data_IF_065847250736
#
_entry.id   IF_065847250736
#
_cell.length_a   1.000
_cell.length_b   1.000
_cell.length_c   1.000
_cell.angle_alpha   90.00
_cell.angle_beta   90.00
_cell.angle_gamma   90.00
#
_symmetry.space_group_name_H-M   'P 1'
#
loop_
_entity.id
_entity.type
_entity.pdbx_description
1 polymer ?
#
# COMPACT_ATOMS: atom_id res chain seq x y z
N UNK A 1 13.52 -11.72 18.57
CA UNK A 1 13.26 -11.54 17.09
C UNK A 1 12.36 -11.97 16.45
N UNK A 2 12.28 -11.68 14.95
CA UNK A 2 11.34 -12.50 14.00
C UNK A 2 12.04 -13.80 13.81
N UNK A 3 11.27 -15.13 13.64
CA UNK A 3 11.74 -16.37 13.51
C UNK A 3 11.96 -16.26 12.02
N UNK A 4 11.07 -15.48 11.20
CA UNK A 4 11.52 -15.32 9.83
C UNK A 4 10.31 -14.25 9.24
N UNK A 5 11.18 -13.86 8.05
CA UNK A 5 10.55 -12.71 7.24
C UNK A 5 10.35 -13.07 5.60
N UNK A 6 9.63 -12.27 5.26
CA UNK A 6 9.44 -12.00 3.77
C UNK A 6 9.51 -10.63 3.23
N UNK A 7 9.53 -10.23 1.92
CA UNK A 7 9.05 -8.86 1.64
C UNK A 7 7.44 -8.81 1.50
N UNK A 8 7.11 -8.02 1.65
CA UNK A 8 5.65 -7.27 1.70
C UNK A 8 5.15 -6.91 0.40
N UNK A 9 4.49 -5.51 0.45
CA UNK A 9 3.61 -5.77 -0.87
C UNK A 9 4.46 -4.45 -1.69
N UNK A 10 3.56 -3.99 -2.57
CA UNK A 10 4.80 -3.10 -3.87
C UNK A 10 5.15 -1.75 -3.24
N UNK A 11 5.97 -1.24 -3.81
CA UNK A 11 5.85 0.07 -3.14
C UNK A 11 6.93 1.46 -4.32
N UNK A 12 7.06 2.26 -3.59
CA UNK A 12 7.65 3.64 -4.62
C UNK A 12 8.87 2.91 -4.84
N UNK A 13 9.75 2.63 -5.85
CA UNK A 13 11.02 2.54 -6.11
C UNK A 13 11.89 3.52 -6.46
N UNK A 14 11.16 4.41 -7.32
CA UNK A 14 11.92 5.63 -8.14
C UNK A 14 10.95 6.71 -7.43
N UNK A 15 12.32 8.04 -7.05
CA UNK A 15 11.94 9.14 -6.54
C UNK A 15 11.03 9.58 -7.41
N UNK A 16 11.04 9.50 -8.80
CA UNK A 16 10.08 10.40 -10.00
C UNK A 16 8.77 10.10 -10.00
N UNK A 17 8.56 8.80 -8.87
CA UNK A 17 7.28 8.03 -9.04
C UNK A 17 6.41 8.62 -7.60
N UNK A 18 7.49 9.01 -6.84
CA UNK A 18 6.74 9.48 -5.58
C UNK A 18 8.03 9.16 -4.41
N UNK A 19 7.50 9.07 -3.31
CA UNK A 19 8.61 8.75 -2.20
C UNK A 19 9.13 7.56 -2.00
N UNK A 20 10.48 6.80 -2.18
CA UNK A 20 10.59 5.81 -2.35
C UNK A 20 10.27 5.10 -0.36
N UNK A 21 10.06 3.98 -1.07
CA UNK A 21 9.67 3.11 0.43
C UNK A 21 8.29 3.30 0.62
N UNK A 22 7.40 4.37 -0.11
CA UNK A 22 5.68 4.15 0.05
C UNK A 22 5.26 3.46 -0.18
N UNK A 23 3.93 2.30 0.21
CA UNK A 23 3.74 1.71 -0.23
C UNK A 23 2.49 2.07 -1.41
N UNK A 24 2.49 1.42 -2.36
CA UNK A 24 1.63 1.18 -3.56
C UNK A 24 0.44 0.76 -3.51
N UNK A 25 -0.28 0.75 -2.56
CA UNK A 25 -1.62 -0.03 -1.66
C UNK A 25 -1.66 0.34 -0.41
N UNK A 26 -2.58 -0.66 -0.27
CA UNK A 26 -3.40 -0.43 1.09
C UNK A 26 -2.16 -1.04 2.01
N UNK A 27 -2.05 0.09 3.08
CA UNK A 27 -0.86 -0.63 4.27
C UNK A 27 -1.52 -0.33 5.70
N UNK A 28 -1.63 -1.23 6.87
CA UNK A 28 -2.08 -1.09 7.64
C UNK A 28 -0.85 -1.28 8.86
N UNK A 29 -0.35 -0.77 9.46
CA UNK A 29 0.61 -1.60 10.30
C UNK A 29 0.49 -1.19 12.27
N UNK A 30 -0.39 -1.77 12.78
CA UNK A 30 -0.35 -1.81 14.29
C UNK A 30 -1.61 -1.47 14.09
N UNK A 31 -2.71 -1.30 13.41
CA UNK A 31 -4.16 -0.60 13.06
C UNK A 31 -4.00 0.46 12.84
N UNK A 32 -2.71 1.22 12.14
CA UNK A 32 -2.80 2.63 11.72
C UNK A 32 -2.83 2.53 10.52
N UNK A 33 -3.95 3.03 9.56
CA UNK A 33 -3.87 3.42 8.30
C UNK A 33 -2.59 3.89 7.41
N UNK A 34 -1.47 3.61 7.10
CA UNK A 34 -0.29 4.21 6.65
C UNK A 34 -0.21 4.69 5.25
N UNK A 35 -1.23 4.06 4.33
CA UNK A 35 -1.31 3.85 2.73
C UNK A 35 -2.79 3.29 2.26
N UNK A 36 -3.76 4.33 1.84
CA UNK A 36 -4.88 4.16 1.20
C UNK A 36 -4.87 2.83 0.24
N UNK A 37 -6.49 1.68 -0.14
CA UNK A 37 -5.89 1.60 -1.11
C UNK A 37 -6.41 1.86 -2.75
N UNK A 38 -5.84 1.38 -3.45
CA UNK A 38 -5.84 1.72 -4.83
C UNK A 38 -5.72 0.87 -5.54
N UNK A 39 -7.59 1.20 -6.66
CA UNK A 39 -8.26 0.72 -7.24
C UNK A 39 -8.84 -0.94 -6.42
N UNK A 40 -9.15 -1.56 -7.42
CA UNK A 40 -9.50 -3.05 -6.52
C UNK A 40 -8.36 -4.20 -6.03
N UNK A 41 -7.47 -3.68 -6.24
CA UNK A 41 -6.37 -4.55 -5.62
C UNK A 41 -6.55 -5.48 -4.34
N UNK A 42 -6.25 -6.82 -4.36
CA UNK A 42 -6.57 -7.26 -3.39
C UNK A 42 -5.13 -6.94 -2.23
N UNK A 43 -5.46 -7.28 -1.26
CA UNK A 43 -4.51 -7.28 0.27
C UNK A 43 -4.36 -8.49 1.30
N UNK A 44 -3.16 -8.60 1.48
CA UNK A 44 -3.82 -9.61 2.60
C UNK A 44 -3.75 -9.31 4.53
N UNK A 45 -5.00 -9.15 4.99
CA UNK A 45 -5.45 -8.50 6.15
C UNK A 45 -4.60 -9.53 6.51
N UNK A 46 -3.97 -9.67 7.96
CA UNK A 46 -3.89 -9.89 9.38
C UNK A 46 -4.24 -9.58 10.40
N UNK A 47 -4.93 -10.67 11.36
CA UNK A 47 -5.26 -10.58 12.64
C UNK A 47 -4.60 -10.98 13.58
N UNK A 48 -3.94 -10.63 14.09
CA UNK A 48 -2.57 -10.57 14.69
C UNK A 48 -2.80 -11.73 16.46
N UNK A 49 -3.87 -11.19 16.78
CA UNK A 49 -4.41 -11.13 17.66
C UNK A 49 -5.42 -12.39 17.73
N UNK A 50 -5.70 -13.18 16.49
CA UNK A 50 -6.48 -14.11 16.47
C UNK A 50 -5.75 -15.27 15.82
N UNK A 51 -4.95 -14.32 15.40
CA UNK A 51 -3.56 -15.27 14.34
C UNK A 51 -3.86 -15.82 13.01
N UNK A 52 -5.20 -15.10 12.52
CA UNK A 52 -5.56 -15.21 11.34
C UNK A 52 -5.28 -14.46 10.47
N UNK A 53 -5.73 -15.36 8.71
CA UNK A 53 -5.50 -13.97 8.33
C UNK A 53 -6.65 -14.34 6.27
N UNK A 54 -6.71 -13.47 5.86
CA UNK A 54 -7.42 -13.70 4.97
C UNK A 54 -7.08 -12.75 3.63
N UNK A 55 -7.31 -13.21 2.29
CA UNK A 55 -7.71 -11.69 1.18
C UNK A 55 -8.45 -11.28 1.15
N UNK A 56 -8.33 -10.10 1.07
CA UNK A 56 -9.46 -8.78 0.83
C UNK A 56 -9.47 -8.06 -0.24
N UNK A 57 -10.41 -7.35 -0.92
CA UNK A 57 -10.35 -6.20 -1.81
C UNK A 57 -11.00 -5.09 -0.81
N UNK A 58 -10.27 -4.14 -0.32
CA UNK A 58 -10.86 -2.94 0.40
C UNK A 58 -10.95 -1.62 -0.34
N UNK A 59 -11.86 -0.81 -0.05
CA UNK A 59 -11.89 0.72 -0.26
C UNK A 59 -12.28 1.42 1.13
N UNK A 60 -11.78 2.81 0.60
CA UNK A 60 -11.54 3.68 1.55
C UNK A 60 -11.94 5.04 1.04
N UNK A 61 -12.18 5.72 2.12
CA UNK A 61 -12.85 7.27 1.94
C UNK A 61 -12.19 7.67 3.26
N UNK A 62 -12.26 8.94 2.30
CA UNK A 62 -11.16 9.80 3.41
C UNK A 62 -12.04 11.64 3.50
N UNK A 63 -12.05 11.44 4.50
CA UNK A 63 -12.61 13.14 4.93
C UNK A 63 -12.11 14.21 5.84
N UNK A 64 -12.09 15.67 5.80
CA UNK A 64 -11.42 16.58 6.41
C UNK A 64 -13.09 17.37 6.14
N UNK A 65 -12.91 18.09 8.02
CA UNK A 65 -14.21 19.25 8.20
C UNK A 65 -13.78 19.61 9.57
N UNK A 66 -14.10 20.61 9.43
CA UNK A 66 -14.00 21.18 10.99
C UNK A 66 -15.52 21.68 11.29
N UNK A 67 -15.27 20.93 12.72
CA UNK A 67 -16.65 21.12 13.65
C UNK A 67 -17.46 22.34 13.51
N UNK A 68 -18.52 21.76 12.92
CA UNK A 68 -19.33 23.40 13.72
C UNK A 68 -19.60 24.11 11.89
N UNK A 69 -18.85 23.84 11.29
CA UNK A 69 -18.94 23.51 9.58
C UNK A 69 -19.68 22.90 8.54
N UNK A 70 -20.88 23.39 7.85
CA UNK A 70 -21.47 22.06 7.43
C UNK A 70 -20.66 21.48 5.70
N UNK A 71 -19.46 22.58 5.54
CA UNK A 71 -18.28 21.99 4.28
C UNK A 71 -17.13 21.01 4.99
N UNK A 72 -16.97 19.97 3.94
CA UNK A 72 -16.31 18.95 3.58
C UNK A 72 -15.85 19.18 2.82
N UNK A 73 -14.04 18.60 2.56
CA UNK A 73 -13.27 18.08 1.67
C UNK A 73 -12.94 17.03 1.29
N UNK A 74 -12.61 15.91 0.56
CA UNK A 74 -12.40 15.20 0.12
C UNK A 74 -11.13 14.72 0.93
N UNK A 75 -10.68 13.44 1.47
CA UNK A 75 -8.94 13.31 1.49
C UNK A 75 -8.30 11.94 0.27
N UNK A 76 -7.89 12.81 -0.50
CA UNK A 76 -7.17 11.85 -1.76
C UNK A 76 -5.74 10.89 -1.17
N UNK A 77 -5.69 11.07 -0.24
CA UNK A 77 -3.84 10.37 -0.31
C UNK A 77 -3.86 10.26 1.48
N UNK A 78 -3.02 9.31 1.58
CA UNK A 78 -2.18 9.01 2.74
C UNK A 78 -1.22 8.98 2.76
N UNK A 79 0.21 9.70 3.32
CA UNK A 79 1.51 9.47 3.20
C UNK A 79 2.43 9.24 1.70
N UNK A 80 1.41 10.10 0.92
CA UNK A 80 2.02 10.03 -0.55
C UNK A 80 2.45 11.14 -0.96
N UNK A 81 2.98 11.92 -1.75
CA UNK A 81 3.99 12.78 -3.15
C UNK A 81 2.13 13.08 -3.31
N UNK A 82 1.57 14.44 -3.35
CA UNK A 82 0.84 15.23 -3.69
C UNK A 82 1.28 15.00 -5.25
N UNK A 83 0.48 14.64 -6.24
CA UNK A 83 0.44 15.10 -7.69
C UNK A 83 0.84 13.86 -8.64
N UNK A 84 1.75 12.82 -7.46
CA UNK A 84 2.39 11.62 -8.07
C UNK A 84 1.53 10.52 -7.76
N UNK A 85 0.39 10.17 -8.30
CA UNK A 85 -0.47 8.99 -7.82
C UNK A 85 0.20 7.92 -9.14
N UNK A 86 0.70 7.01 -7.86
CA UNK A 86 1.62 5.55 -8.85
C UNK A 86 -0.24 4.70 -9.44
N UNK A 87 -0.96 4.67 -8.62
CA UNK A 87 -2.54 3.79 -8.99
C UNK A 87 -3.88 4.94 -8.70
N UNK A 88 -4.30 5.05 -10.05
CA UNK A 88 -6.03 5.63 -10.09
C UNK A 88 -6.36 5.34 -9.03
N UNK A 89 -7.39 5.64 -8.28
CA UNK A 89 -8.60 5.71 -7.44
C UNK A 89 -8.84 6.47 -6.68
N UNK A 90 -8.88 7.69 -6.75
CA UNK A 90 -8.75 8.85 -5.71
C UNK A 90 -10.44 9.75 -6.73
N UNK A 91 -10.85 10.59 -5.74
CA UNK A 91 -11.54 11.60 -7.01
C UNK A 91 -10.60 12.54 -7.25
N UNK A 92 -11.00 12.65 -8.87
CA UNK A 92 -10.00 13.46 -9.74
C UNK A 92 -9.01 13.11 -10.41
N UNK A 93 -9.06 11.55 -10.16
CA UNK A 93 -7.49 11.20 -11.06
C UNK A 93 -7.92 11.14 -12.33
N UNK A 94 -7.30 11.83 -13.19
CA UNK A 94 -7.15 11.50 -14.84
C UNK A 94 -5.45 10.42 -15.06
N UNK A 95 -6.34 9.20 -15.87
CA UNK A 95 -5.22 8.87 -15.63
C UNK A 95 -3.86 8.78 -17.07
N UNK A 96 -2.81 8.72 -16.79
CA UNK A 96 -1.43 8.54 -17.74
C UNK A 96 -1.33 7.93 -18.35
N UNK A 97 -0.67 8.04 -19.56
CA UNK A 97 0.03 7.31 -20.30
C UNK A 97 1.31 6.36 -20.27
N UNK A 98 1.63 6.58 -19.03
CA UNK A 98 2.95 6.10 -18.21
C UNK A 98 2.81 4.61 -18.15
N UNK A 99 3.65 3.94 -17.87
CA UNK A 99 4.21 2.37 -17.36
C UNK A 99 3.77 2.34 -16.56
N UNK A 100 2.91 1.47 -15.55
CA UNK A 100 2.27 0.86 -14.22
C UNK A 100 3.42 1.17 -13.31
N UNK A 101 4.58 0.72 -13.50
CA UNK A 101 5.52 0.95 -12.72
C UNK A 101 6.05 2.56 -12.66
N UNK A 102 5.41 3.45 -13.25
CA UNK A 102 5.77 4.51 -12.91
C UNK A 102 4.27 5.73 -12.18
N UNK A 103 4.45 6.67 -12.55
CA UNK A 103 3.28 7.55 -12.04
C UNK A 103 2.15 7.16 -13.37
N UNK A 104 0.72 6.67 -12.95
CA UNK A 104 -0.13 6.23 -13.48
C UNK A 104 -1.34 7.07 -13.67
N UNK A 105 -1.64 8.22 -12.95
CA UNK A 105 -2.37 8.98 -12.57
C UNK A 105 -1.64 10.71 -12.20
N UNK A 106 -2.60 11.44 -11.95
CA UNK A 106 -2.16 12.83 -11.92
C UNK A 106 -3.38 13.54 -11.66
N UNK A 107 -3.35 14.03 -10.62
CA UNK A 107 -4.52 15.24 -10.08
C UNK A 107 -3.87 16.37 -9.39
N UNK A 108 -4.17 17.89 -10.13
CA UNK A 108 -3.85 19.21 -9.72
C UNK A 108 -4.27 19.78 -8.76
N UNK A 109 -5.52 18.72 -8.18
CA UNK A 109 -6.12 19.43 -6.63
C UNK A 109 -6.37 18.20 -5.72
N UNK A 110 -5.29 17.91 -5.10
CA UNK A 110 -5.20 16.76 -4.17
C UNK A 110 -5.08 17.38 -2.96
N UNK A 111 -5.35 16.78 -2.05
CA UNK A 111 -5.39 16.97 -0.26
C UNK A 111 -5.24 15.59 0.05
N UNK A 112 -3.66 15.64 0.66
CA UNK A 112 -2.99 14.48 1.67
C UNK A 112 -2.55 14.76 2.96
N UNK A 113 -2.95 13.56 3.34
CA UNK A 113 -2.73 13.76 5.17
C UNK A 113 -1.30 12.71 5.39
N UNK A 114 -0.43 13.13 6.66
CA UNK A 114 0.61 12.85 6.67
C UNK A 114 0.79 12.81 7.88
N UNK A 115 1.79 11.64 8.43
CA UNK A 115 1.83 11.03 9.80
C UNK A 115 3.15 10.71 9.81
N UNK A 116 4.58 10.74 11.32
CA UNK A 116 5.39 10.16 11.09
C UNK A 116 5.80 9.58 10.50
N UNK A 117 5.05 8.95 10.54
CA UNK A 117 5.27 7.37 9.51
C UNK A 117 6.06 7.77 8.35
N UNK A 118 5.82 8.83 7.57
CA UNK A 118 5.94 9.11 6.47
C UNK A 118 7.52 9.60 6.57
N UNK A 119 7.83 10.44 7.42
CA UNK A 119 9.15 10.61 7.48
C UNK A 119 8.94 12.12 8.87
N UNK A 120 10.41 12.43 9.20
CA UNK A 120 10.85 13.89 9.19
C UNK A 120 10.02 15.15 9.16
N UNK A 121 9.81 14.79 7.82
CA UNK A 121 9.14 16.31 7.13
C UNK A 121 8.38 16.08 5.75
N UNK A 122 7.46 16.80 5.01
CA UNK A 122 6.47 16.52 4.71
C UNK A 122 7.26 16.64 3.02
N UNK A 123 6.56 16.36 1.81
CA UNK A 123 7.11 16.94 0.66
C UNK A 123 7.11 18.61 0.40
N UNK A 124 7.75 19.21 -0.05
CA UNK A 124 8.10 20.80 -0.22
C UNK A 124 7.42 20.52 -1.85
N UNK A 125 6.73 21.93 -1.54
CA UNK A 125 6.13 22.73 -3.54
C UNK A 125 4.98 23.56 -2.91
N UNK A 126 4.52 24.12 -3.73
CA UNK A 126 3.60 24.77 -3.99
C UNK A 126 1.83 24.66 -3.57
N UNK A 127 1.19 25.28 -2.88
CA UNK A 127 0.11 24.03 -2.08
C UNK A 127 0.31 25.24 -0.47
N UNK A 128 -0.81 24.74 -0.23
CA UNK A 128 -1.23 24.84 1.97
C UNK A 128 -0.57 23.68 2.02
N UNK A 129 -0.40 23.96 3.47
CA UNK A 129 -0.11 22.98 4.58
C UNK A 129 -0.61 23.02 5.43
N UNK A 130 -1.56 23.00 6.46
CA UNK A 130 -2.40 23.04 7.52
C UNK A 130 -1.58 21.67 8.74
N UNK A 131 -1.38 22.23 9.89
CA UNK A 131 -0.35 21.29 10.71
C UNK A 131 -1.38 20.97 12.22
N UNK A 132 -1.48 20.00 12.60
CA UNK A 132 -2.61 19.53 13.57
C UNK A 132 -1.61 18.85 14.45
N UNK A 133 -1.60 19.03 16.05
CA UNK A 133 -1.36 18.71 16.69
C UNK A 133 -1.97 17.27 17.28
N UNK A 134 -1.88 15.95 18.56
CA UNK A 134 -2.58 15.08 18.62
C UNK A 134 -3.83 15.10 19.06
N UNK A 135 -4.51 16.29 19.09
CA UNK A 135 -6.11 16.56 19.29
C UNK A 135 -6.60 17.10 18.11
N UNK A 136 -5.77 16.95 17.17
CA UNK A 136 -6.34 17.70 15.22
C UNK A 136 -6.66 19.64 15.74
N UNK A 137 -6.08 19.97 16.58
CA UNK A 137 -6.10 21.53 16.68
C UNK A 137 -4.85 21.75 15.48
N UNK A 138 -5.45 23.16 14.52
CA UNK A 138 -4.44 23.57 14.24
C UNK A 138 -3.64 24.57 14.89
N UNK A 139 -2.18 24.12 14.62
CA UNK A 139 -1.27 25.07 15.04
C UNK A 139 0.18 25.71 14.07
N UNK A 140 -0.39 25.28 13.07
CA UNK A 140 -0.03 26.26 11.79
C UNK A 140 -0.82 26.15 10.43
N UNK A 141 -0.98 27.41 9.37
CA UNK A 141 -1.10 27.17 8.08
C UNK A 141 -0.39 27.98 7.41
N UNK A 142 0.64 27.31 6.65
CA UNK A 142 1.43 27.40 5.76
C UNK A 142 1.05 27.47 4.47
N UNK A 143 1.90 28.68 3.65
CA UNK A 143 1.31 28.99 2.29
C UNK A 143 2.20 28.18 1.48
N UNK A 144 2.79 27.07 1.58
CA UNK A 144 3.64 26.53 1.07
C UNK A 144 4.25 25.03 1.88
N UNK A 145 3.77 24.04 0.90
CA UNK A 145 4.05 22.32 1.82
C UNK A 145 5.53 22.03 1.85
N UNK A 146 5.74 21.38 2.97
CA UNK A 146 7.16 20.60 3.24
C UNK A 146 7.44 21.20 4.72
N UNK A 147 6.65 21.26 5.57
CA UNK A 147 7.15 21.40 7.12
C UNK A 147 7.22 19.87 7.68
N UNK A 148 7.67 19.87 9.21
CA UNK A 148 8.23 18.64 9.99
C UNK A 148 6.48 18.42 10.07
N UNK A 149 6.27 16.73 10.52
CA UNK A 149 5.56 16.30 11.28
C UNK A 149 5.79 16.23 12.45
N UNK A 150 4.73 16.62 12.90
CA UNK A 150 4.79 16.92 14.70
C UNK A 150 4.62 15.70 15.16
N UNK A 151 5.44 15.05 16.56
CA UNK A 151 5.60 14.03 16.98
C UNK A 151 3.72 14.38 17.63
N UNK A 152 3.25 12.57 17.26
CA UNK A 152 1.90 12.48 17.85
C UNK A 152 0.71 13.03 17.00
N UNK A 153 1.21 14.35 16.39
CA UNK A 153 0.10 14.54 15.50
C UNK A 153 0.40 14.42 13.80
N UNK A 154 -0.25 15.49 13.10
CA UNK A 154 0.05 15.24 11.43
C UNK A 154 -0.22 16.32 11.15
N UNK A 155 0.04 16.29 9.77
CA UNK A 155 -0.13 17.51 8.45
C UNK A 155 -0.85 17.00 7.39
N UNK A 156 -2.21 17.91 6.86
CA UNK A 156 -2.06 17.95 5.70
C UNK A 156 -2.15 18.90 4.83
N UNK A 157 -1.85 18.15 3.38
CA UNK A 157 -0.84 19.23 2.27
C UNK A 157 -2.81 18.80 1.55
N UNK A 158 -2.92 20.60 0.87
CA UNK A 158 -3.46 20.47 -0.52
C UNK A 158 -3.22 21.38 -1.41
N UNK A 159 -2.96 20.88 -2.67
CA UNK A 159 -2.68 21.60 -3.97
C UNK A 159 -3.85 22.44 -4.93
N UNK A 160 -3.42 23.12 -5.62
CA UNK A 160 -4.73 23.50 -6.98
C UNK A 160 -5.89 24.00 -6.05
N UNK A 161 -6.93 23.69 -6.31
CA UNK A 161 -8.17 24.34 -6.22
C UNK A 161 -8.66 24.25 -4.34
N UNK A 162 -8.14 22.90 -4.21
CA UNK A 162 -8.04 22.21 -2.68
C UNK A 162 -7.17 23.23 -1.90
N UNK A 163 -6.37 23.63 -1.87
CA UNK A 163 -6.15 24.68 -1.34
C UNK A 163 -6.50 25.65 -1.19
N UNK A 164 -7.09 26.30 -1.69
CA UNK A 164 -8.30 27.52 -1.62
C UNK A 164 -9.74 26.94 -0.54
N UNK A 165 -9.92 25.15 -0.82
CA UNK A 165 -10.96 24.60 0.14
C UNK A 165 -10.41 24.58 1.57
N UNK A 166 -9.05 24.00 1.60
CA UNK A 166 -8.66 23.52 2.88
C UNK A 166 -8.33 25.16 4.17
N UNK A 167 -8.03 26.00 2.70
CA UNK A 167 -7.89 27.07 3.44
C UNK A 167 -8.78 27.80 4.33
N UNK A 168 -10.53 27.21 3.55
CA UNK A 168 -11.54 28.22 4.29
C UNK A 168 -11.57 26.94 5.61
N UNK A 169 -11.78 26.17 5.71
CA UNK A 169 -11.89 25.00 6.97
C UNK A 169 -10.41 25.06 7.91
N UNK A 170 -9.67 25.48 7.68
CA UNK A 170 -8.64 25.42 9.11
C UNK A 170 -8.95 27.02 9.56
N UNK A 171 -8.07 26.68 10.86
CA UNK A 171 -8.34 28.48 11.44
C UNK A 171 -7.32 27.83 12.54
N UNK A 172 -6.27 28.76 12.66
CA UNK A 172 -6.04 28.07 13.97
C UNK A 172 -6.42 28.69 15.50
N UNK A 173 -5.97 28.03 16.19
CA UNK A 173 -6.38 27.25 17.73
C UNK A 173 -8.36 26.46 17.37
N UNK A 174 -8.40 25.97 15.94
CA UNK A 174 -9.64 25.24 15.88
C UNK A 174 -9.29 24.10 15.61
N UNK A 175 -10.64 22.91 16.07
CA UNK A 175 -9.87 21.62 15.64
C UNK A 175 -10.44 21.48 13.73
N UNK A 176 -9.80 20.38 13.46
CA UNK A 176 -9.81 20.00 12.27
C UNK A 176 -9.68 18.54 11.97
N UNK A 177 -11.17 17.59 11.80
CA UNK A 177 -11.33 16.06 11.69
C UNK A 177 -10.61 15.74 10.65
N UNK A 178 -9.66 14.59 10.41
CA UNK A 178 -9.10 14.10 9.65
C UNK A 178 -9.94 12.69 9.80
N UNK A 179 -10.36 12.17 8.65
CA UNK A 179 -11.19 10.47 9.06
C UNK A 179 -11.02 10.35 7.77
N UNK A 180 -10.66 8.49 7.91
CA UNK A 180 -10.32 7.73 7.03
C UNK A 180 -11.14 6.23 7.70
N UNK A 181 -11.63 5.71 6.86
CA UNK A 181 -12.44 4.35 7.16
C UNK A 181 -12.33 3.94 5.71
N UNK A 182 -11.90 2.31 6.06
CA UNK A 182 -12.02 1.30 5.02
C UNK A 182 -13.01 0.36 5.61
N UNK A 183 -13.33 0.03 3.94
CA UNK A 183 -14.35 -1.61 4.02
C UNK A 183 -13.94 -2.23 3.28
N UNK A 184 -14.90 -3.53 3.36
CA UNK A 184 -14.52 -4.49 2.80
C UNK A 184 -15.58 -4.39 1.39
N UNK A 185 -15.69 -4.86 0.20
CA UNK A 185 -16.06 -5.37 -0.79
C UNK A 185 -18.04 -5.69 -0.50
N UNK A 186 -18.19 -5.42 0.38
CA UNK A 186 -19.92 -5.44 0.75
C UNK A 186 -19.91 -4.50 1.35
N UNK A 187 -19.41 -3.42 1.20
CA UNK A 187 -19.39 -2.16 1.55
C UNK A 187 -19.17 -2.40 3.21
N UNK A 188 -18.92 -2.94 4.25
CA UNK A 188 -19.19 -3.37 5.77
C UNK A 188 -17.64 -3.05 5.98
N UNK A 189 -17.37 -1.86 7.52
CA UNK A 189 -16.06 -1.36 8.03
C UNK A 189 -15.50 -2.41 8.53
N UNK A 190 -14.39 -2.35 7.96
CA UNK A 190 -13.21 -2.82 8.23
C UNK A 190 -12.83 -2.25 9.89
N UNK A 191 -12.63 -3.01 10.74
CA UNK A 191 -12.16 -2.64 12.10
C UNK A 191 -10.90 -2.86 12.41
N UNK A 192 -10.02 -1.86 12.48
CA UNK A 192 -8.15 -2.04 13.00
C UNK A 192 -8.11 -1.98 14.30
N UNK A 193 -7.60 -2.73 14.51
CA UNK A 193 -7.12 -2.78 15.52
C UNK A 193 -5.35 -3.00 15.82
N UNK A 194 -4.91 -2.55 16.97
CA UNK A 194 -3.13 -1.95 17.26
C UNK A 194 -2.67 -3.73 16.61
N UNK A 195 -3.38 -5.35 16.17
CA UNK A 195 -3.41 -6.32 16.22
C UNK A 195 -3.34 -6.71 14.27
N UNK A 196 -4.37 -5.61 13.98
CA UNK A 196 -4.42 -5.36 12.69
C UNK A 196 -3.33 -5.02 11.50
N UNK A 197 -2.87 -5.73 10.65
CA UNK A 197 -1.71 -5.46 9.70
C UNK A 197 -2.27 -5.62 8.13
N UNK A 198 -1.82 -4.90 7.47
CA UNK A 198 -3.20 -4.85 5.94
C UNK A 198 -1.47 -4.74 5.44
N UNK A 199 -1.22 -5.72 3.88
CA UNK A 199 -0.56 -5.31 3.41
C UNK A 199 -0.90 -5.52 1.67
N UNK A 200 -0.39 -4.82 0.91
CA UNK A 200 -1.13 -4.89 -0.52
C UNK A 200 -0.32 -5.86 -1.10
N UNK A 201 -0.66 -6.21 -2.38
CA UNK A 201 -0.37 -7.37 -3.59
C UNK A 201 -1.37 -7.06 -4.48
N UNK A 202 -1.53 -8.32 -5.60
CA UNK A 202 -2.18 -8.51 -6.76
C UNK A 202 -0.49 -9.04 -7.57
N UNK A 203 -1.08 -9.75 -8.54
CA UNK A 203 -2.70 -10.25 -9.31
C UNK A 203 -3.23 -11.21 -7.58
N UNK A 204 -4.55 -11.47 -7.71
CA UNK A 204 -5.26 -12.43 -6.97
C UNK A 204 -4.51 -14.03 -7.67
N UNK A 205 -4.14 -14.60 -7.11
CA UNK A 205 -3.91 -16.20 -7.97
C UNK A 205 -5.22 -17.31 -7.63
N UNK A 206 -5.39 -17.48 -6.53
CA UNK A 206 -6.43 -18.34 -5.98
C UNK A 206 -7.49 -18.26 -5.19
N UNK A 207 -8.92 -18.26 -5.35
CA UNK A 207 -10.19 -17.85 -4.59
C UNK A 207 -10.69 -18.80 -4.30
N UNK A 208 -11.58 -19.09 -2.96
CA UNK A 208 -12.28 -20.33 -2.96
C UNK A 208 -11.63 -21.91 -3.48
N UNK A 209 -10.53 -21.66 -3.32
CA UNK A 209 -9.39 -23.49 -3.50
C UNK A 209 -9.27 -23.11 -5.57
N UNK A 210 -10.17 -22.42 -6.19
CA UNK A 210 -9.79 -22.69 -7.10
C UNK A 210 -8.83 -21.21 -8.07
N UNK A 211 -8.16 -21.59 -9.23
CA UNK A 211 -7.91 -20.83 -9.89
C UNK A 211 -8.14 -19.13 -10.26
N UNK A 212 -8.16 -17.99 -9.67
CA UNK A 212 -8.64 -16.77 -9.76
C UNK A 212 -7.85 -15.83 -10.36
N UNK A 213 -6.81 -15.56 -11.13
CA UNK A 213 -6.03 -14.61 -11.58
C UNK A 213 -7.05 -13.43 -12.36
N UNK A 214 -6.82 -12.42 -11.48
CA UNK A 214 -7.67 -10.99 -11.42
C UNK A 214 -6.57 -9.52 -12.38
N UNK A 215 -5.72 -10.34 -13.15
CA UNK A 215 -5.05 -9.18 -13.03
C UNK A 215 -5.33 -7.75 -13.45
N UNK A 216 -6.19 -7.97 -14.71
CA UNK A 216 -6.52 -6.61 -15.56
C UNK A 216 -7.47 -6.19 -14.72
N UNK A 217 -8.21 -6.88 -13.42
CA UNK A 217 -9.20 -6.04 -12.53
C UNK A 217 -7.74 -5.59 -11.18
N UNK A 218 -7.11 -5.96 -10.80
CA UNK A 218 -6.19 -5.65 -9.63
C UNK A 218 -4.85 -4.78 -10.46
N UNK A 219 -4.66 -3.94 -12.03
CA UNK A 219 -4.74 -2.99 -12.23
C UNK A 219 -3.13 -2.94 -12.66
N UNK A 220 -3.06 -4.78 -13.25
CA UNK A 220 -2.00 -5.06 -14.15
C UNK A 220 -2.06 -4.87 -15.21
N UNK A 221 -3.00 -4.01 -15.86
CA UNK A 221 -3.50 -4.04 -17.35
C UNK A 221 -3.50 -2.49 -17.47
N UNK A 222 -3.14 -1.71 -17.80
CA UNK A 222 -3.27 -0.36 -18.15
C UNK A 222 -4.04 -0.10 -19.73
N UNK A 223 -5.37 0.65 -19.66
CA UNK A 223 -5.56 0.69 -21.06
C UNK A 223 -4.95 2.06 -21.92
N UNK A 224 -3.91 1.41 -22.73
CA UNK A 224 -3.10 2.47 -23.70
C UNK A 224 -1.91 2.04 -23.32
N UNK A 225 -1.42 0.99 -22.58
CA UNK A 225 -0.43 0.12 -22.34
C UNK A 225 0.12 -0.60 -23.73
N UNK A 226 1.16 -0.74 -23.94
CA UNK A 226 1.46 -1.26 -24.95
C UNK A 226 1.64 -2.75 -25.14
N UNK A 227 0.95 -3.12 -23.63
CA UNK A 227 1.20 -4.88 -23.14
C UNK A 227 2.74 -4.79 -22.26
N UNK A 228 3.33 -4.31 -22.54
CA UNK A 228 4.90 -4.59 -22.12
C UNK A 228 5.17 -4.69 -20.89
N UNK A 229 4.45 -4.07 -19.67
CA UNK A 229 4.33 -4.34 -18.22
C UNK A 229 3.20 -5.82 -18.01
N UNK A 230 2.54 -5.42 -18.57
CA UNK A 230 1.36 -6.77 -18.29
C UNK A 230 2.70 -8.26 -18.85
N UNK A 231 3.11 -8.12 -20.26
CA UNK A 231 3.60 -9.04 -20.94
C UNK A 231 4.81 -9.30 -19.61
N UNK A 232 5.56 -8.45 -19.37
CA UNK A 232 6.91 -8.58 -18.46
C UNK A 232 6.23 -9.45 -17.32
N UNK A 233 5.83 -8.83 -16.35
CA UNK A 233 5.07 -9.05 -14.92
C UNK A 233 4.49 -9.98 -14.82
N UNK A 234 2.94 -10.10 -15.65
CA UNK A 234 1.79 -11.71 -15.93
C UNK A 234 2.67 -12.40 -16.74
N UNK A 235 3.36 -12.98 -17.10
CA UNK A 235 3.43 -13.69 -18.48
C UNK A 235 4.67 -14.68 -18.28
N UNK A 236 5.87 -13.16 -18.03
CA UNK A 236 7.29 -13.88 -18.15
C UNK A 236 7.38 -14.19 -16.39
N UNK A 237 8.06 -15.36 -16.57
CA UNK A 237 8.19 -15.90 -15.43
C UNK A 237 9.76 -15.11 -14.57
N UNK A 238 9.48 -14.43 -13.89
CA UNK A 238 9.96 -13.81 -12.40
C UNK A 238 10.31 -14.53 -11.15
N UNK A 239 11.23 -13.86 -10.17
CA UNK A 239 11.07 -14.17 -8.75
C UNK A 239 9.62 -13.94 -8.15
N UNK A 240 9.50 -14.41 -7.62
CA UNK A 240 7.97 -14.18 -6.36
C UNK A 240 7.76 -14.49 -4.81
N UNK A 241 7.47 -13.32 -4.31
CA UNK A 241 6.80 -13.92 -3.18
C UNK A 241 5.35 -14.09 -3.18
N UNK A 242 4.69 -15.02 -2.70
CA UNK A 242 3.25 -15.56 -2.60
C UNK A 242 2.51 -15.31 -0.99
N UNK A 243 2.09 -15.12 -0.67
CA UNK A 243 1.31 -14.91 0.32
C UNK A 243 -0.56 -15.67 0.12
N UNK A 244 -1.29 -16.53 0.93
CA UNK A 244 -2.09 -17.03 0.99
C UNK A 244 -2.63 -17.70 2.69
N UNK A 245 -3.87 -18.13 2.44
CA UNK A 245 -4.31 -19.14 3.71
C UNK A 245 -4.83 -20.26 3.12
N UNK A 246 -4.86 -21.29 3.75
CA UNK A 246 -5.02 -22.70 3.45
C UNK A 246 -6.65 -22.94 4.14
N UNK A 247 -7.17 -24.39 3.78
CA UNK A 247 -8.40 -24.76 4.56
C UNK A 247 -8.40 -24.37 5.92
N UNK A 248 -7.39 -24.89 6.53
CA UNK A 248 -7.39 -24.62 8.11
C UNK A 248 -7.17 -23.69 8.32
N UNK A 249 -6.89 -22.22 7.79
CA UNK A 249 -6.60 -21.13 7.87
C UNK A 249 -5.17 -20.50 8.27
N UNK A 250 -4.19 -21.41 8.62
CA UNK A 250 -2.93 -20.93 8.00
C UNK A 250 -2.76 -20.51 7.19
N UNK A 251 -1.75 -18.98 7.70
CA UNK A 251 -0.78 -18.34 6.23
C UNK A 251 0.33 -18.92 6.04
N UNK A 252 0.42 -18.91 4.77
CA UNK A 252 1.59 -19.56 4.15
C UNK A 252 2.28 -18.54 3.06
N UNK A 253 3.37 -18.40 3.68
CA UNK A 253 4.69 -17.29 2.65
C UNK A 253 5.58 -18.05 2.21
N UNK A 254 5.52 -18.19 0.78
CA UNK A 254 6.18 -18.74 -0.50
C UNK A 254 7.10 -17.84 -1.09
N UNK A 255 8.24 -18.27 -1.21
CA UNK A 255 9.40 -17.88 -2.17
C UNK A 255 10.12 -18.86 -3.33
N UNK A 256 9.73 -18.14 -4.67
CA UNK A 256 10.20 -18.46 -5.74
C UNK A 256 11.60 -17.77 -6.81
N UNK A 257 12.45 -18.38 -6.49
CA UNK A 257 13.66 -17.65 -6.89
C UNK A 257 13.62 -17.39 -8.62
N UNK A 258 14.27 -16.52 -8.96
CA UNK A 258 14.30 -16.93 -10.54
C UNK A 258 15.16 -15.82 -11.43
N UNK A 259 14.96 -15.64 -12.70
CA UNK A 259 15.88 -14.44 -13.57
C UNK A 259 17.73 -14.93 -13.48
N UNK A 260 17.45 -16.58 -12.75
CA UNK A 260 19.42 -16.99 -12.82
C UNK A 260 19.40 -18.78 -13.60
N UNK A 261 20.44 -19.17 -13.85
CA UNK A 261 20.54 -19.92 -14.13
C UNK A 261 19.64 -21.32 -13.68
N UNK A 262 19.86 -21.67 -12.50
CA UNK A 262 19.32 -22.28 -11.65
C UNK A 262 18.04 -21.99 -11.21
N UNK A 263 17.27 -20.90 -11.55
CA UNK A 263 15.88 -20.34 -11.49
C UNK A 263 15.55 -19.58 -12.30
N UNK A 264 14.35 -20.13 -13.17
CA UNK A 264 14.16 -19.15 -14.32
C UNK A 264 12.78 -18.18 -13.30
N UNK A 265 12.16 -18.76 -12.25
CA UNK A 265 10.88 -18.04 -11.69
C UNK A 265 9.57 -18.91 -12.19
N UNK A 266 8.78 -18.04 -11.55
CA UNK A 266 7.09 -18.24 -12.26
C UNK A 266 6.63 -17.25 -12.73
N UNK A 267 5.78 -17.73 -13.95
CA UNK A 267 5.02 -16.86 -14.29
C UNK A 267 3.43 -16.71 -13.13
N UNK A 268 2.95 -15.46 -13.37
CA UNK A 268 1.65 -15.39 -12.37
C UNK A 268 0.77 -16.53 -12.59
N UNK A 269 0.39 -17.30 -13.81
CA UNK A 269 -0.07 -19.07 -13.91
C UNK A 269 0.55 -19.72 -13.06
N UNK A 270 1.62 -20.27 -13.38
CA UNK A 270 2.60 -21.33 -12.29
C UNK A 270 2.42 -20.88 -10.86
N UNK A 271 2.40 -19.60 -10.50
CA UNK A 271 2.30 -18.74 -9.08
C UNK A 271 1.48 -19.65 -8.55
N UNK A 272 0.24 -19.49 -9.07
CA UNK A 272 -1.23 -19.75 -8.73
C UNK A 272 -1.64 -21.79 -8.97
N UNK A 273 -0.80 -21.99 -9.58
CA UNK A 273 -0.58 -23.36 -9.60
C UNK A 273 0.35 -23.76 -8.53
N UNK A 274 1.02 -23.61 -8.61
CA UNK A 274 2.33 -23.43 -6.97
C UNK A 274 1.35 -23.31 -5.57
N UNK A 275 0.62 -22.10 -5.84
CA UNK A 275 -0.02 -22.17 -4.22
C UNK A 275 -1.24 -22.90 -3.66
N UNK A 276 -2.20 -23.69 -5.09
CA UNK A 276 -2.36 -24.38 -5.01
C UNK A 276 -2.23 -26.03 -4.51
N UNK A 277 -1.38 -25.76 -4.95
CA UNK A 277 -0.62 -27.56 -4.88
C UNK A 277 -0.05 -27.51 -3.60
N UNK A 278 0.16 -26.15 -2.87
CA UNK A 278 0.25 -26.09 -0.92
C UNK A 278 -1.17 -26.15 -0.39
N UNK A 279 -1.94 -26.10 -1.05
CA UNK A 279 -2.93 -26.08 -0.32
C UNK A 279 -3.84 -25.03 0.41
N UNK A 280 -3.54 -23.63 -0.37
CA UNK A 280 -4.17 -22.36 -0.20
C UNK A 280 -5.30 -22.54 -1.55
N UNK A 281 -6.21 -21.77 0.06
CA UNK A 281 -7.78 -21.90 -0.70
C UNK A 281 -8.06 -20.33 -1.39
N UNK A 282 -7.11 -19.11 -0.63
CA UNK A 282 -6.81 -18.10 -1.15
C UNK A 282 -5.63 -17.89 -1.00
N UNK A 283 -5.18 -17.00 -2.09
CA UNK A 283 -4.04 -16.55 -2.50
C UNK A 283 -3.72 -15.32 -3.34
N UNK A 284 -2.71 -14.28 -2.99
CA UNK A 284 -1.82 -13.15 -4.06
C UNK A 284 -0.66 -13.33 -4.11
N UNK A 285 -0.25 -13.08 -5.09
CA UNK A 285 1.44 -12.31 -5.62
C UNK A 285 1.85 -11.08 -4.43
N UNK A 286 2.88 -11.21 -3.83
CA UNK A 286 3.18 -9.80 -3.36
C UNK A 286 3.87 -9.30 -4.17
N UNK A 287 5.07 -8.16 -4.15
CA UNK A 287 6.26 -7.90 -4.63
C UNK A 287 7.21 -8.98 -4.62
N UNK A 288 7.64 -9.11 -5.96
CA UNK A 288 8.60 -9.73 -6.56
C UNK A 288 9.66 -9.26 -7.33
N UNK A 289 10.26 -10.11 -8.01
CA UNK A 289 11.16 -9.88 -8.46
C UNK A 289 12.67 -9.16 -7.97
N UNK A 290 13.60 -8.13 -7.83
CA UNK A 290 14.78 -8.13 -7.12
C UNK A 290 14.55 -7.72 -5.41
N UNK A 291 12.81 -7.51 -5.12
CA UNK A 291 12.53 -7.83 -3.98
C UNK A 291 12.07 -8.96 -3.06
N UNK A 292 11.93 -10.21 -4.18
CA UNK A 292 11.73 -11.72 -3.39
C UNK A 292 13.18 -12.10 -2.14
N UNK A 293 12.70 -11.98 -1.46
CA UNK A 293 14.01 -12.26 0.03
C UNK A 293 12.89 -12.65 0.85
N UNK A 294 13.11 -13.92 1.10
CA UNK A 294 13.00 -14.89 2.21
C UNK A 294 13.85 -14.89 3.57
N UNK A 295 13.78 -14.45 5.00
CA UNK A 295 15.12 -14.56 5.66
C UNK A 295 14.90 -15.88 6.97
N UNK A 296 14.84 -16.52 7.44
CA UNK A 296 14.39 -17.53 8.20
C UNK A 296 16.06 -18.01 9.26
N UNK A 297 15.90 -17.76 10.47
CA UNK A 297 16.72 -17.73 12.29
C UNK A 297 17.70 -16.78 11.41
N UNK A 298 17.76 -15.68 10.89
CA UNK A 298 19.04 -14.58 10.84
C UNK A 298 19.56 -14.94 9.62
N UNK A 299 19.32 -15.18 8.53
CA UNK A 299 19.78 -16.11 7.05
C UNK A 299 18.93 -15.80 6.04
N UNK A 300 19.61 -15.16 4.90
CA UNK A 300 18.50 -15.33 3.50
C UNK A 300 18.89 -16.69 3.35
N UNK A 301 17.51 -17.55 3.59
CA UNK A 301 17.52 -18.78 2.45
C UNK A 301 17.07 -18.65 1.20
N UNK A 302 16.60 -18.28 0.23
CA UNK A 302 16.19 -17.72 -0.92
C UNK A 302 17.97 -16.89 -1.69
N UNK A 303 17.81 -17.16 -3.21
CA UNK A 303 18.74 -16.11 -3.62
C UNK A 303 18.27 -15.35 -4.43
N UNK A 304 18.53 -13.83 -3.82
CA UNK A 304 17.85 -12.28 -4.49
C UNK A 304 18.70 -12.76 -6.09
N UNK A 305 17.69 -11.75 -6.45
CA UNK A 305 17.89 -12.09 -8.05
C UNK A 305 18.92 -10.53 -8.70
N UNK A 306 18.98 -9.71 -7.93
CA UNK A 306 19.87 -8.29 -8.07
C UNK A 306 21.11 -8.58 -7.71
N UNK A 307 22.02 -8.11 -8.84
CA UNK A 307 23.22 -8.17 -8.77
C UNK A 307 23.93 -7.77 -7.50
N UNK A 308 23.59 -7.08 -6.83
CA UNK A 308 23.99 -6.01 -5.58
C UNK A 308 23.21 -7.38 -3.71
N UNK A 309 22.36 -8.64 -4.58
CA UNK A 309 21.58 -9.35 -3.56
C UNK A 309 20.51 -8.76 -3.28
N UNK A 310 20.39 -8.51 -1.77
CA UNK A 310 18.90 -8.29 -1.09
C UNK A 310 18.57 -6.61 -1.64
N UNK A 311 17.43 -6.43 -1.76
CA UNK A 311 17.23 -4.84 -2.75
C UNK A 311 16.42 -4.42 -1.22
N UNK A 312 16.58 -3.14 -0.40
CA UNK A 312 15.81 -2.62 0.50
C UNK A 312 14.22 -2.70 -0.29
N UNK A 313 13.59 -2.80 0.90
CA UNK A 313 12.11 -2.83 0.88
C UNK A 313 11.36 -2.22 0.94
N UNK A 314 10.05 -2.10 0.96
CA UNK A 314 9.16 -0.83 1.29
C UNK A 314 8.51 -1.42 2.58
N UNK A 315 8.59 -2.57 3.07
CA UNK A 315 7.55 -3.41 4.45
C UNK A 315 8.18 -4.76 3.97
N UNK A 316 7.85 -5.59 5.35
CA UNK A 316 7.92 -6.95 5.10
C UNK A 316 7.08 -7.66 6.27
N UNK A 317 6.83 -8.76 5.99
CA UNK A 317 5.85 -9.75 6.78
C UNK A 317 7.03 -10.48 7.68
N UNK A 318 6.42 -10.16 8.87
CA UNK A 318 7.46 -11.19 9.67
C UNK A 318 6.64 -12.21 10.90
N UNK A 319 7.12 -13.15 10.64
CA UNK A 319 6.93 -14.56 11.58
C UNK A 319 7.80 -14.65 12.98
N UNK A 320 6.36 -14.08 13.86
CA UNK A 320 7.13 -14.04 15.32
C UNK A 320 6.90 -15.36 16.34
N UNK A 321 7.65 -15.15 17.16
CA UNK A 321 7.42 -16.10 17.93
C UNK A 321 6.44 -16.13 19.31
N UNK A 322 5.28 -17.20 18.84
CA UNK A 322 4.48 -17.15 20.18
C UNK A 322 4.87 -16.39 21.85
N UNK A 323 4.15 -15.31 21.60
CA UNK A 323 3.85 -14.76 22.87
C UNK A 323 3.40 -15.64 23.94
N UNK A 324 4.59 -16.07 25.34
CA UNK A 324 4.25 -17.11 26.26
C UNK A 324 3.52 -16.11 26.67
N UNK A 325 1.85 -16.90 26.66
CA UNK A 325 0.68 -15.73 28.25
C UNK A 325 1.59 -15.85 29.33
#
# INVERSE_FOLDING_TARGET
>A
GALAAVNGGYFVLDPMAGAPGDPAGTAVVGGKLLSEPVGDRPALVIDGKRNESSIQRLTWTGRISSPGQGTTLNLDGINRVPGLIRNCGGTGDFPANLPLHDVTCTDPDETVAFSSEFGPSTPSGPGLEVVLDQHGTVTAINAARGTAVPAGGRTVQATGADATRLSSLAALGKRLDVESNLTDEAGKAEKTSRATTVVNGGPMLVSGGAENITARRDGMVHSGDSNSFYYGWVHKRNPRTIAGVDAQGRTLLVTADGRQTTSLGLSIKEAADVARSLGMVDAINLDGGGSTTMVAGGQVINSPSDAAGQRPVGDALLVLPRRKG
#
